data_IF_322234286306
#
_entry.id   IF_322234286306
#
_cell.length_a   1.000
_cell.length_b   1.000
_cell.length_c   1.000
_cell.angle_alpha   90.00
_cell.angle_beta   90.00
_cell.angle_gamma   90.00
#
_symmetry.space_group_name_H-M   'P 1'
#
loop_
_entity.id
_entity.type
_entity.pdbx_description
1 polymer ?
#
# COMPACT_ATOMS: atom_id res chain seq x y z
N UNK A 1 20.31 62.74 -18.05
CA UNK A 1 21.92 61.97 -18.12
C UNK A 1 22.39 61.63 -17.31
N UNK A 2 21.83 60.52 -15.95
CA UNK A 2 22.47 59.99 -14.69
C UNK A 2 22.37 58.40 -15.74
N UNK A 3 23.42 57.73 -16.70
CA UNK A 3 24.55 57.06 -15.54
C UNK A 3 23.95 55.88 -14.39
N UNK A 4 24.19 55.01 -14.75
CA UNK A 4 24.47 53.52 -14.02
C UNK A 4 23.64 52.88 -13.09
N UNK A 5 23.67 51.65 -13.46
CA UNK A 5 23.21 50.07 -12.19
C UNK A 5 21.87 50.67 -12.09
N UNK A 6 21.30 49.31 -12.71
CA UNK A 6 19.60 49.04 -11.63
C UNK A 6 19.29 47.41 -12.82
N UNK A 7 20.20 46.15 -12.13
CA UNK A 7 20.06 45.09 -12.17
C UNK A 7 20.13 44.45 -13.10
N UNK A 8 20.97 43.79 -13.33
CA UNK A 8 21.58 42.19 -14.27
C UNK A 8 21.20 41.29 -12.91
N UNK A 9 19.81 41.13 -13.64
CA UNK A 9 19.18 40.33 -12.78
C UNK A 9 18.05 39.34 -13.85
N UNK A 10 18.96 39.37 -14.91
CA UNK A 10 19.12 38.45 -15.97
C UNK A 10 20.12 37.29 -16.10
N UNK A 11 20.54 36.91 -14.81
CA UNK A 11 21.54 35.39 -15.27
C UNK A 11 21.00 34.53 -14.39
N UNK A 12 21.19 33.28 -14.79
CA UNK A 12 20.25 31.99 -14.28
C UNK A 12 19.02 31.70 -13.52
N UNK A 13 18.34 31.09 -14.95
CA UNK A 13 17.68 30.16 -14.62
C UNK A 13 17.99 29.27 -12.91
N UNK A 14 17.71 29.44 -11.86
CA UNK A 14 18.00 28.65 -10.72
C UNK A 14 17.14 27.77 -11.19
N UNK A 15 18.51 26.43 -11.52
CA UNK A 15 17.27 25.04 -11.40
C UNK A 15 17.90 24.69 -9.99
N UNK A 16 16.69 24.72 -9.41
CA UNK A 16 16.74 24.56 -8.06
C UNK A 16 16.33 22.60 -8.38
N UNK A 17 17.57 21.92 -8.36
CA UNK A 17 16.58 20.56 -8.29
C UNK A 17 16.02 20.58 -7.04
N UNK A 18 14.72 20.33 -7.57
CA UNK A 18 13.51 19.99 -7.01
C UNK A 18 13.51 18.85 -6.48
N UNK A 19 14.11 18.50 -4.69
CA UNK A 19 13.85 17.17 -4.22
C UNK A 19 14.07 16.38 -4.88
N UNK A 20 15.82 15.44 -4.75
CA UNK A 20 16.20 13.79 -4.59
C UNK A 20 15.46 13.26 -4.04
N UNK A 21 15.09 12.34 -4.87
CA UNK A 21 14.05 10.92 -4.20
C UNK A 21 15.24 10.00 -3.40
N UNK A 22 15.18 10.49 -1.98
CA UNK A 22 15.74 9.62 -1.05
C UNK A 22 15.49 8.13 -1.14
N UNK A 23 16.82 7.48 -1.61
CA UNK A 23 17.44 6.50 -1.98
C UNK A 23 16.36 5.36 -2.11
N UNK A 24 15.61 5.57 -3.16
CA UNK A 24 13.96 4.63 -3.06
C UNK A 24 13.74 4.65 -4.58
N UNK A 25 13.86 2.84 -4.93
CA UNK A 25 13.80 2.64 -6.59
C UNK A 25 11.72 1.89 -6.13
N UNK A 26 11.03 2.15 -6.88
CA UNK A 26 9.53 1.66 -7.38
C UNK A 26 10.26 0.09 -7.99
N UNK A 27 9.91 -0.98 -7.29
CA UNK A 27 10.25 -2.04 -7.23
C UNK A 27 9.57 -2.72 -8.26
N UNK A 28 7.68 -1.74 -7.96
CA UNK A 28 6.57 -3.33 -8.42
C UNK A 28 4.97 -2.02 -8.19
N UNK A 29 4.40 -2.56 -8.63
CA UNK A 29 3.03 -2.26 -8.37
C UNK A 29 2.06 -3.24 -9.00
N UNK A 30 1.33 -2.98 -7.66
CA UNK A 30 -0.04 -4.04 -7.72
C UNK A 30 -1.67 -3.08 -7.56
N UNK A 31 -2.41 -3.18 -8.56
CA UNK A 31 -3.76 -2.71 -8.37
C UNK A 31 -4.61 -3.31 -9.00
N UNK A 32 -6.13 -3.76 -8.63
CA UNK A 32 -7.05 -4.42 -9.21
C UNK A 32 -8.03 -3.49 -9.85
N UNK A 33 -7.89 -3.32 -11.24
CA UNK A 33 -9.14 -2.13 -12.08
C UNK A 33 -10.37 -2.92 -11.36
N UNK A 34 -11.25 -2.02 -11.11
CA UNK A 34 -13.01 -2.18 -10.72
C UNK A 34 -13.32 -2.48 -9.28
N UNK A 35 -12.03 -2.56 -8.72
CA UNK A 35 -12.22 -2.45 -7.33
C UNK A 35 -13.57 -1.92 -6.35
N UNK A 36 -14.66 -1.88 -5.62
CA UNK A 36 -15.29 -0.82 -5.36
C UNK A 36 -14.62 0.53 -4.44
N UNK A 37 -14.99 1.70 -4.72
CA UNK A 37 -14.56 2.75 -3.89
C UNK A 37 -15.64 3.14 -2.90
N UNK A 38 -14.96 3.37 -0.90
CA UNK A 38 -16.20 4.32 -0.55
C UNK A 38 -15.52 5.31 0.00
N UNK A 39 -16.37 6.42 -0.65
CA UNK A 39 -16.55 8.21 -0.54
C UNK A 39 -14.81 8.31 -1.59
N UNK A 40 -15.25 7.68 -2.64
CA UNK A 40 -14.11 7.85 -3.64
C UNK A 40 -12.67 7.14 -3.34
N UNK A 41 -12.58 6.47 -2.35
CA UNK A 41 -10.93 5.68 -2.18
C UNK A 41 -11.59 5.04 -2.04
N UNK A 42 -10.02 4.13 -2.85
CA UNK A 42 -10.27 2.38 -3.29
C UNK A 42 -9.12 1.88 -1.76
N UNK A 43 -8.03 1.67 -1.99
CA UNK A 43 -7.76 1.16 -0.67
C UNK A 43 -6.96 1.94 0.80
N UNK A 44 -6.88 1.21 1.66
CA UNK A 44 -6.90 1.54 3.11
C UNK A 44 -5.98 0.56 3.86
N UNK A 45 -4.94 1.08 4.63
CA UNK A 45 -4.06 0.50 5.00
C UNK A 45 -3.08 -0.53 4.87
N UNK A 46 -2.09 -1.16 5.09
CA UNK A 46 -1.27 -2.05 4.78
C UNK A 46 -0.44 -2.29 6.28
N UNK A 47 -0.14 -3.75 5.97
CA UNK A 47 0.53 -4.85 6.80
C UNK A 47 1.47 -5.61 6.03
N UNK A 48 2.65 -5.40 6.72
CA UNK A 48 4.03 -6.49 6.50
C UNK A 48 3.79 -8.01 7.08
N UNK A 49 3.72 -9.12 6.04
CA UNK A 49 3.99 -10.19 6.80
C UNK A 49 5.61 -11.32 6.38
N UNK A 50 5.97 -11.20 6.96
CA UNK A 50 7.64 -12.13 7.27
C UNK A 50 7.16 -13.69 7.45
N UNK A 51 7.17 -14.66 6.89
CA UNK A 51 7.08 -16.04 6.77
C UNK A 51 8.57 -16.75 7.77
N UNK A 52 8.85 -17.97 8.10
CA UNK A 52 10.20 -18.16 8.50
C UNK A 52 10.96 -18.87 7.37
N UNK A 53 10.10 -18.97 5.94
CA UNK A 53 10.44 -19.57 4.89
C UNK A 53 11.47 -18.98 4.02
N UNK A 54 11.07 -17.00 4.52
CA UNK A 54 11.53 -16.10 3.76
C UNK A 54 11.11 -15.37 2.60
N UNK A 55 9.79 -15.81 2.67
CA UNK A 55 8.19 -15.08 1.74
C UNK A 55 7.88 -14.20 2.64
N UNK A 56 7.91 -13.23 1.28
CA UNK A 56 7.14 -12.15 2.31
C UNK A 56 5.54 -11.72 1.71
N UNK A 57 4.58 -11.04 2.18
CA UNK A 57 3.17 -11.04 1.93
C UNK A 57 2.91 -9.44 2.83
N UNK A 58 2.67 -8.65 1.97
CA UNK A 58 0.96 -7.62 1.95
C UNK A 58 0.02 -8.15 2.59
N UNK A 59 -0.85 -7.51 3.25
CA UNK A 59 -1.83 -7.57 3.43
C UNK A 59 -2.80 -5.64 3.32
N UNK A 60 -3.71 -5.90 2.54
CA UNK A 60 -4.19 -4.46 1.76
C UNK A 60 -5.67 -4.63 1.96
N UNK A 61 -6.21 -3.50 2.44
CA UNK A 61 -7.58 -3.34 2.84
C UNK A 61 -8.05 -2.31 1.59
N UNK A 62 -9.19 -3.09 0.58
CA UNK A 62 -9.84 -2.17 0.13
C UNK A 62 -11.47 -2.17 0.50
N UNK A 63 -12.02 -1.26 -0.37
CA UNK A 63 -13.34 -0.81 0.31
C UNK A 63 -14.16 -2.07 0.48
N UNK A 64 -14.04 -3.17 -0.54
CA UNK A 64 -14.91 -4.25 0.30
C UNK A 64 -14.22 -5.61 0.52
N UNK A 65 -12.47 -5.60 0.05
CA UNK A 65 -11.86 -7.00 0.15
C UNK A 65 -10.90 -6.43 1.81
N UNK A 66 -9.98 -7.74 1.68
CA UNK A 66 -9.22 -7.64 2.45
C UNK A 66 -7.81 -8.37 1.57
N UNK A 67 -7.26 -7.90 1.06
CA UNK A 67 -6.25 -8.73 -0.19
C UNK A 67 -4.61 -9.36 0.85
N UNK A 68 -4.55 -10.43 0.15
CA UNK A 68 -2.94 -11.00 0.79
C UNK A 68 -2.67 -11.60 -0.48
N UNK A 69 -1.55 -10.42 -1.07
CA UNK A 69 -0.26 -10.11 -2.08
C UNK A 69 0.53 -10.87 -1.82
N UNK A 70 1.41 -11.76 -2.51
CA UNK A 70 2.51 -12.13 -2.37
C UNK A 70 3.25 -11.12 -2.79
N UNK A 71 4.87 -11.20 -2.12
CA UNK A 71 5.37 -9.47 -2.46
C UNK A 71 7.23 -9.94 -2.35
N UNK A 72 7.02 -11.37 -2.19
CA UNK A 72 8.53 -12.00 -2.24
C UNK A 72 9.20 -11.90 -3.56
N UNK A 73 8.96 -11.46 -4.61
CA UNK A 73 9.15 -11.35 -5.60
C UNK A 73 8.72 -9.22 -5.51
N UNK A 74 9.35 -8.86 -5.33
CA UNK A 74 9.34 -6.91 -5.21
C UNK A 74 8.83 -6.30 -6.63
N UNK A 75 9.42 -7.23 -7.73
CA UNK A 75 9.05 -6.57 -9.38
C UNK A 75 7.82 -7.30 -9.76
N UNK A 76 6.80 -8.27 -8.83
CA UNK A 76 5.72 -9.07 -9.61
C UNK A 76 4.72 -9.40 -8.31
N UNK A 77 4.35 -8.42 -8.09
CA UNK A 77 3.92 -8.33 -6.48
C UNK A 77 1.86 -9.37 -7.24
N UNK A 78 1.92 -10.18 -6.11
CA UNK A 78 0.39 -10.90 -6.86
C UNK A 78 -0.68 -11.49 -6.12
N UNK A 79 -1.56 -11.29 -5.85
CA UNK A 79 -2.70 -11.32 -4.73
C UNK A 79 -2.70 -13.05 -4.94
N UNK A 80 -2.36 -13.69 -3.64
CA UNK A 80 -2.87 -15.07 -3.72
C UNK A 80 -3.90 -15.58 -2.92
N UNK A 81 -4.93 -14.15 -2.45
CA UNK A 81 -5.77 -15.16 -1.64
C UNK A 81 -6.99 -13.68 -1.19
N UNK A 82 -7.67 -13.35 -0.98
CA UNK A 82 -8.48 -12.38 -0.85
C UNK A 82 -9.98 -12.56 0.55
N UNK A 83 -10.16 -11.97 1.11
CA UNK A 83 -11.59 -11.84 1.94
C UNK A 83 -12.50 -10.91 1.96
N UNK A 84 -13.72 -10.78 1.23
CA UNK A 84 -14.93 -10.33 1.51
C UNK A 84 -15.37 -9.79 2.47
N UNK A 85 -15.37 -7.95 3.04
CA UNK A 85 -16.39 -7.81 4.02
C UNK A 85 -17.46 -7.71 3.86
N UNK A 86 -18.18 -7.74 5.07
CA UNK A 86 -19.64 -7.07 5.55
C UNK A 86 -20.28 -6.10 4.00
N UNK A 87 -19.58 -4.83 4.79
CA UNK A 87 -19.46 -3.76 4.21
C UNK A 87 -18.84 -3.40 3.22
N UNK A 88 -18.89 -2.32 2.21
CA UNK A 88 -18.66 -1.24 1.91
C UNK A 88 -17.76 0.00 2.57
N UNK A 89 -16.81 -0.11 2.85
CA UNK A 89 -15.89 0.76 3.86
C UNK A 89 -14.19 0.31 3.60
N UNK A 90 -13.73 1.58 3.73
CA UNK A 90 -12.24 2.02 4.01
C UNK A 90 -11.52 1.61 4.99
N UNK A 91 -12.62 1.51 6.14
CA UNK A 91 -11.85 1.43 7.59
C UNK A 91 -11.31 -0.25 8.25
N UNK A 92 -10.33 -0.60 7.48
CA UNK A 92 -9.83 -1.46 7.80
C UNK A 92 -8.88 -1.53 8.39
N UNK A 93 -8.45 -2.37 9.59
CA UNK A 93 -6.69 -2.08 10.51
C UNK A 93 -6.05 -3.26 10.73
N UNK A 94 -4.84 -3.94 10.50
CA UNK A 94 -4.18 -5.40 10.61
C UNK A 94 -3.34 -5.42 11.30
N UNK A 95 -3.01 -6.70 12.06
CA UNK A 95 -1.79 -6.73 12.93
C UNK A 95 -1.46 -8.03 12.71
N UNK A 96 -0.26 -8.84 12.86
CA UNK A 96 0.05 -9.99 13.09
C UNK A 96 0.56 -10.37 14.50
N UNK A 97 0.60 -11.50 14.75
CA UNK A 97 1.03 -11.89 15.76
C UNK A 97 1.29 -13.55 15.52
N UNK A 98 2.55 -14.01 15.35
CA UNK A 98 2.36 -15.23 15.07
C UNK A 98 2.22 -15.78 14.02
N UNK A 99 1.84 -16.82 13.29
CA UNK A 99 1.31 -16.97 11.73
C UNK A 99 -0.23 -16.35 11.73
N UNK A 100 -0.49 -15.83 12.70
CA UNK A 100 -1.91 -14.94 12.47
C UNK A 100 -2.16 -13.83 12.06
N UNK A 101 -2.65 -12.90 11.42
CA UNK A 101 -3.24 -12.21 11.04
C UNK A 101 -4.81 -11.56 11.48
N UNK A 102 -5.04 -10.25 12.45
CA UNK A 102 -6.01 -9.65 12.83
C UNK A 102 -6.67 -8.55 11.99
N UNK A 103 -7.49 -8.44 11.90
CA UNK A 103 -8.70 -7.65 10.91
C UNK A 103 -9.78 -7.38 12.14
N UNK A 104 -9.71 -5.74 11.96
CA UNK A 104 -11.01 -4.66 12.09
C UNK A 104 -11.52 -4.23 11.06
N UNK A 105 -12.86 -3.90 11.09
CA UNK A 105 -13.56 -2.77 10.92
C UNK A 105 -14.33 -2.14 11.46
N UNK A 106 -14.53 -0.97 11.28
CA UNK A 106 -14.94 0.16 11.98
C UNK A 106 -16.96 -0.04 11.36
N UNK A 107 -16.80 -0.70 10.42
CA UNK A 107 -17.84 -0.40 9.40
C UNK A 107 -18.45 -1.92 9.17
N UNK A 108 -19.64 -2.31 9.41
CA UNK A 108 -20.27 -3.81 8.95
C UNK A 108 -20.50 -4.28 10.16
N UNK A 109 -20.27 -5.79 9.85
CA UNK A 109 -20.40 -6.94 10.85
C UNK A 109 -19.15 -7.80 10.87
N UNK A 110 -18.10 -7.31 10.44
CA UNK A 110 -16.89 -8.75 10.44
C UNK A 110 -16.27 -8.65 11.74
N UNK A 111 -16.76 -7.49 12.58
CA UNK A 111 -15.46 -7.73 13.83
C UNK A 111 -14.67 -7.87 13.92
N UNK A 112 -14.12 -9.15 15.16
CA UNK A 112 -12.60 -9.17 14.72
C UNK A 112 -12.72 -10.62 13.92
N UNK A 113 -11.56 -10.30 12.76
CA UNK A 113 -11.07 -11.55 12.12
C UNK A 113 -10.04 -11.54 12.27
N UNK A 114 -9.76 -13.22 11.81
CA UNK A 114 -8.59 -13.82 12.60
C UNK A 114 -7.89 -14.39 11.63
N UNK A 115 -6.84 -14.96 10.80
CA UNK A 115 -6.83 -15.14 9.19
C UNK A 115 -5.08 -16.80 9.79
N UNK A 116 -5.12 -17.54 9.42
CA UNK A 116 -4.28 -17.96 9.62
C UNK A 116 -3.20 -18.12 8.27
N UNK A 117 -2.07 -17.65 8.60
CA UNK A 117 -1.01 -17.45 7.87
C UNK A 117 -0.02 -18.75 7.35
N UNK A 118 -0.41 -19.44 8.27
CA UNK A 118 0.64 -20.77 8.50
C UNK A 118 0.72 -21.98 7.10
N UNK A 119 0.00 -21.79 6.06
CA UNK A 119 -0.39 -22.46 5.30
C UNK A 119 -0.33 -21.70 3.73
N UNK A 120 0.34 -20.75 3.48
CA UNK A 120 1.09 -19.15 2.55
C UNK A 120 1.82 -19.52 2.15
N UNK A 121 2.23 -19.49 0.50
CA UNK A 121 1.11 -19.77 -0.01
C UNK A 121 0.57 -21.41 0.23
N UNK A 122 -1.16 -21.09 -0.65
CA UNK A 122 -1.71 -21.73 -0.93
C UNK A 122 -1.59 -22.93 -1.45
N UNK A 123 -1.09 -24.44 -0.80
CA UNK A 123 -0.67 -25.75 -2.00
C UNK A 123 -2.01 -25.92 -2.66
N UNK A 124 -2.43 -25.79 -4.02
CA UNK A 124 -2.99 -26.22 -4.97
C UNK A 124 -3.18 -27.76 -4.85
#
# INVERSE_FOLDING_TARGET
MYKSIILLLVCFPIFLPGQEQHNMSLLGRWDEPGLPTSSGVKYNDIWGYADCGGNEYAIVGSARYIHFIDVTNPAGPAEISRFEGSTNSVWRDFKTYGHYAYAVADQGTDGLLVFDLSQYPLKT
#
